data_IF_410478101464
#
_entry.id   IF_410478101464
#
_cell.length_a   1.000
_cell.length_b   1.000
_cell.length_c   1.000
_cell.angle_alpha   90.00
_cell.angle_beta   90.00
_cell.angle_gamma   90.00
#
_symmetry.space_group_name_H-M   'P 1'
#
loop_
_entity.id
_entity.type
_entity.pdbx_description
1 polymer ?
#
# COMPACT_ATOMS: atom_id res chain seq x y z
N UNK A 1 34.51 -18.04 -26.62
CA UNK A 1 34.17 -18.65 -25.45
C UNK A 1 33.29 -17.93 -24.24
N UNK A 2 32.11 -17.85 -24.70
CA UNK A 2 31.60 -16.82 -24.02
C UNK A 2 31.20 -17.61 -22.33
N UNK A 3 31.68 -17.55 -21.30
CA UNK A 3 31.27 -17.70 -19.67
C UNK A 3 30.42 -17.14 -19.40
N UNK A 4 29.41 -18.07 -19.00
CA UNK A 4 28.24 -18.26 -17.83
C UNK A 4 28.91 -17.87 -16.87
N UNK A 5 28.25 -16.66 -16.04
CA UNK A 5 28.37 -16.50 -14.45
C UNK A 5 27.34 -15.49 -14.28
N UNK A 6 26.21 -15.79 -13.77
CA UNK A 6 25.37 -15.82 -12.30
C UNK A 6 23.93 -14.30 -12.33
N UNK A 7 22.98 -15.18 -12.85
CA UNK A 7 21.92 -15.11 -12.40
C UNK A 7 22.28 -14.53 -11.15
N UNK A 8 21.40 -12.89 -10.44
CA UNK A 8 21.73 -12.57 -9.23
C UNK A 8 20.41 -11.16 -9.27
N UNK A 9 19.23 -12.44 -9.48
CA UNK A 9 17.64 -11.83 -9.19
C UNK A 9 17.86 -11.53 -8.01
N UNK A 10 17.96 -10.48 -7.76
CA UNK A 10 17.30 -10.20 -6.19
C UNK A 10 16.60 -10.14 -5.32
N UNK A 11 15.77 -11.33 -5.56
CA UNK A 11 14.33 -11.10 -4.97
C UNK A 11 14.38 -10.06 -3.30
N UNK A 12 13.83 -8.84 -3.27
CA UNK A 12 13.66 -8.06 -2.60
C UNK A 12 12.27 -8.11 -2.21
N UNK A 13 11.80 -9.72 -1.20
CA UNK A 13 10.41 -9.80 -0.68
C UNK A 13 10.94 -9.14 0.46
N UNK A 14 10.33 -7.95 0.32
CA UNK A 14 9.91 -7.04 1.36
C UNK A 14 8.60 -7.45 2.58
N UNK A 15 9.59 -7.97 3.50
CA UNK A 15 8.65 -8.34 4.61
C UNK A 15 7.94 -7.38 5.30
N UNK A 16 6.82 -7.27 4.78
CA UNK A 16 5.86 -6.35 5.37
C UNK A 16 5.40 -6.97 7.05
N UNK A 17 6.44 -6.70 7.98
CA UNK A 17 5.88 -6.78 9.85
C UNK A 17 4.95 -5.73 9.80
N UNK A 18 3.34 -6.72 10.05
CA UNK A 18 2.22 -5.83 10.45
C UNK A 18 2.72 -4.86 11.51
N UNK A 19 3.05 -3.72 10.79
CA UNK A 19 3.49 -2.70 11.72
C UNK A 19 2.30 -1.58 11.65
N UNK A 20 1.98 -1.51 13.35
CA UNK A 20 0.99 -0.44 13.49
C UNK A 20 1.25 0.97 13.12
N UNK A 21 0.43 1.65 12.09
CA UNK A 21 1.12 3.09 11.64
C UNK A 21 -0.29 3.71 11.58
N UNK A 22 -0.01 5.13 11.96
CA UNK A 22 -0.77 6.31 11.98
C UNK A 22 -1.75 6.42 10.64
N UNK A 23 -0.98 6.23 9.44
CA UNK A 23 -1.14 6.28 7.88
C UNK A 23 -0.52 5.21 7.35
N UNK A 24 -1.30 4.34 6.49
CA UNK A 24 -0.96 2.99 5.33
C UNK A 24 -1.02 3.69 4.42
N UNK A 25 0.14 3.19 3.68
CA UNK A 25 -0.22 3.37 1.96
C UNK A 25 -0.26 2.40 1.58
N UNK A 26 -1.33 1.52 0.66
CA UNK A 26 -1.37 1.20 0.21
C UNK A 26 -0.71 1.03 -1.25
N UNK A 27 -0.17 -0.46 -1.65
CA UNK A 27 0.73 -0.61 -2.55
C UNK A 27 -0.07 -1.20 -3.79
N UNK A 28 0.17 -1.11 -4.98
CA UNK A 28 -0.64 -1.98 -5.72
C UNK A 28 0.18 -3.40 -6.06
N UNK A 29 -0.01 -4.11 -7.05
CA UNK A 29 0.43 -5.42 -6.91
C UNK A 29 1.95 -5.56 -7.52
N UNK A 30 2.15 -4.55 -8.91
CA UNK A 30 3.40 -3.96 -8.80
C UNK A 30 4.57 -2.99 -7.71
N UNK A 31 4.12 -2.38 -6.52
CA UNK A 31 4.11 -1.56 -6.37
C UNK A 31 4.63 -0.08 -6.21
N UNK A 32 3.54 0.10 -6.91
CA UNK A 32 3.25 1.75 -7.24
C UNK A 32 2.42 2.01 -6.00
N UNK A 33 2.01 3.49 -5.92
CA UNK A 33 1.31 3.76 -5.04
C UNK A 33 -0.03 4.03 -5.43
N UNK A 34 -1.00 3.25 -4.78
CA UNK A 34 -2.19 3.16 -4.43
C UNK A 34 -3.34 4.20 -4.14
N UNK A 35 -2.95 4.56 -2.48
CA UNK A 35 -3.83 5.27 -1.92
C UNK A 35 -3.42 4.99 -0.52
N UNK A 36 -3.63 5.96 0.47
CA UNK A 36 -3.69 5.92 2.08
C UNK A 36 -4.68 5.59 2.64
N UNK A 37 -4.56 5.31 3.95
CA UNK A 37 -5.51 4.75 4.57
C UNK A 37 -5.07 5.45 6.12
N UNK A 38 -5.69 6.34 6.86
CA UNK A 38 -5.32 6.22 8.74
C UNK A 38 -6.55 6.19 9.50
N UNK A 39 -6.56 5.64 10.40
CA UNK A 39 -7.11 5.69 11.60
C UNK A 39 -7.23 6.68 12.56
N UNK A 40 -8.32 7.20 12.76
CA UNK A 40 -7.74 8.55 14.53
C UNK A 40 -7.20 7.93 15.22
N UNK A 41 -7.31 6.75 15.58
CA UNK A 41 -6.86 5.74 16.78
C UNK A 41 -5.61 5.94 16.52
N UNK A 42 -5.06 6.16 16.17
CA UNK A 42 -3.35 5.81 15.81
C UNK A 42 -2.67 4.24 15.33
N UNK A 43 -3.55 3.44 15.61
CA UNK A 43 -3.35 1.81 15.72
C UNK A 43 -3.91 1.46 14.53
N UNK A 44 -3.64 1.16 13.35
CA UNK A 44 -4.11 1.06 12.42
C UNK A 44 -3.85 -0.27 11.61
N UNK A 45 -4.08 -1.49 11.77
CA UNK A 45 -3.60 -2.87 10.89
C UNK A 45 -4.19 -2.39 9.17
N UNK A 46 -2.57 -2.02 8.92
CA UNK A 46 -2.51 -1.55 7.77
C UNK A 46 -2.55 -2.56 6.48
N UNK A 47 -2.57 -4.14 7.17
CA UNK A 47 -2.03 -5.16 6.37
C UNK A 47 -3.80 -5.59 6.19
N UNK A 48 -4.89 -5.78 7.02
CA UNK A 48 -6.01 -5.58 6.68
C UNK A 48 -6.78 -4.55 6.19
N UNK A 49 -6.37 -3.33 6.88
CA UNK A 49 -6.78 -2.21 5.59
C UNK A 49 -6.19 -2.50 4.18
N UNK A 50 -5.18 -2.71 4.23
CA UNK A 50 -4.71 -2.73 2.36
C UNK A 50 -5.36 -4.14 2.04
N UNK A 51 -5.93 -5.29 2.16
CA UNK A 51 -5.95 -6.50 2.14
C UNK A 51 -7.37 -6.27 1.02
N UNK A 52 -8.06 -5.01 1.45
CA UNK A 52 -9.10 -4.91 0.86
C UNK A 52 -9.19 -3.46 -0.26
N UNK A 53 -8.47 -2.65 0.09
CA UNK A 53 -8.31 -1.02 -0.73
C UNK A 53 -9.01 -0.75 -1.96
N UNK A 54 -9.28 -0.12 -2.16
CA UNK A 54 -9.69 0.57 -3.44
C UNK A 54 -8.94 2.02 -3.08
N UNK A 55 -8.66 2.07 -4.96
CA UNK A 55 -8.01 3.57 -5.02
C UNK A 55 -9.44 4.55 -4.89
N UNK A 56 -9.43 5.50 -5.06
CA UNK A 56 -10.73 6.57 -5.69
C UNK A 56 -10.31 6.36 -7.78
N UNK A 57 -11.65 6.33 -7.64
CA UNK A 57 -11.65 6.35 -9.03
C UNK A 57 -11.34 7.62 -9.87
N UNK A 58 -12.67 8.07 -10.68
CA UNK A 58 -12.19 9.04 -11.49
C UNK A 58 -12.50 10.49 -10.52
N UNK A 59 -13.18 10.08 -9.77
CA UNK A 59 -13.72 10.94 -8.83
C UNK A 59 -13.98 10.12 -7.55
N UNK A 60 -13.34 10.82 -6.13
CA UNK A 60 -13.35 10.41 -4.78
C UNK A 60 -14.78 9.74 -4.39
N UNK A 61 -15.65 9.47 -5.09
CA UNK A 61 -16.90 9.01 -5.01
C UNK A 61 -17.34 8.01 -5.74
N UNK A 62 -16.64 7.28 -6.54
CA UNK A 62 -16.24 6.41 -7.31
C UNK A 62 -15.21 5.25 -6.91
N UNK A 63 -15.65 4.09 -6.88
CA UNK A 63 -14.65 3.03 -6.27
C UNK A 63 -13.84 3.05 -7.56
N UNK A 64 -11.95 3.16 -7.43
CA UNK A 64 -11.73 2.60 -8.73
C UNK A 64 -10.78 1.18 -8.33
N UNK A 65 -9.49 0.77 -9.16
CA UNK A 65 -9.29 -0.26 -9.21
C UNK A 65 -8.70 -0.90 -7.40
N UNK A 66 -9.07 -2.12 -7.92
CA UNK A 66 -8.29 -2.26 -5.82
C UNK A 66 -7.43 -2.53 -6.61
N UNK A 67 -6.11 -1.84 -4.74
CA UNK A 67 -4.93 -2.30 -4.57
C UNK A 67 -4.28 -3.62 -5.18
N UNK A 68 -4.95 -4.48 -4.81
CA UNK A 68 -5.12 -6.06 -4.96
C UNK A 68 -3.21 -6.64 -4.91
N UNK A 69 -2.70 -6.03 -4.06
CA UNK A 69 -1.44 -6.46 -3.60
C UNK A 69 -1.17 -7.19 -2.18
N UNK A 70 -2.36 -7.71 -1.79
CA UNK A 70 -2.40 -8.99 -0.64
C UNK A 70 -2.01 -8.21 0.64
N UNK A 71 -2.41 -7.31 0.59
CA UNK A 71 -2.21 -6.08 2.04
C UNK A 71 -0.79 -5.48 1.59
N UNK A 72 -0.13 -5.08 0.77
CA UNK A 72 1.42 -4.51 0.92
C UNK A 72 0.74 -3.28 1.25
N UNK A 73 1.76 -2.80 2.17
CA UNK A 73 1.58 -1.35 2.29
C UNK A 73 2.62 -0.90 2.54
N UNK A 74 3.10 0.12 2.86
CA UNK A 74 4.14 0.75 3.71
C UNK A 74 3.92 2.06 4.50
N UNK A 75 4.39 2.64 5.61
CA UNK A 75 3.99 3.19 6.77
C UNK A 75 4.61 4.87 5.93
N UNK A 76 3.69 6.07 6.78
CA UNK A 76 3.26 7.21 5.79
C UNK A 76 3.67 7.95 7.40
N UNK A 77 4.83 8.73 7.68
CA UNK A 77 4.10 9.63 8.19
C UNK A 77 2.95 11.07 8.07
N UNK A 78 2.55 11.32 9.01
CA UNK A 78 1.25 12.13 8.89
C UNK A 78 1.78 13.76 7.59
N UNK A 79 2.76 14.32 7.68
CA UNK A 79 2.72 14.80 6.40
C UNK A 79 2.68 14.72 5.17
N UNK A 80 3.32 13.31 5.18
CA UNK A 80 3.56 12.57 3.85
C UNK A 80 2.10 11.97 3.22
N UNK A 81 1.00 11.59 4.13
CA UNK A 81 -0.38 11.09 3.90
C UNK A 81 -0.78 12.60 3.40
N UNK A 82 -0.68 13.80 4.08
CA UNK A 82 -1.55 14.75 3.84
C UNK A 82 -1.50 15.33 1.66
N UNK A 83 -0.55 14.90 1.28
CA UNK A 83 -0.64 14.79 -0.75
C UNK A 83 -0.99 13.54 -1.19
N UNK A 84 -1.04 12.81 0.06
CA UNK A 84 -2.08 11.65 -1.27
C UNK A 84 -3.62 11.42 -0.95
N UNK A 85 -3.70 10.69 -2.18
CA UNK A 85 -5.77 10.40 -1.92
C UNK A 85 -5.69 8.99 -1.78
N UNK A 86 -7.05 9.13 -0.63
CA UNK A 86 -7.62 8.33 0.41
C UNK A 86 -8.62 6.97 -0.60
N UNK A 87 -7.68 5.91 0.33
CA UNK A 87 -8.25 4.99 -0.36
C UNK A 87 -10.18 4.97 0.44
N UNK A 88 -10.40 3.99 -0.92
CA UNK A 88 -11.94 4.11 -1.02
C UNK A 88 -12.74 2.64 -0.11
N UNK A 89 -13.62 2.66 0.02
CA UNK A 89 -14.40 1.68 0.72
C UNK A 89 -14.24 0.78 1.78
N UNK A 90 -13.21 2.15 3.06
CA UNK A 90 -12.71 1.66 4.40
C UNK A 90 -13.68 2.82 5.09
N UNK A 91 -14.63 1.98 6.31
CA UNK A 91 -15.16 3.10 7.34
C UNK A 91 -14.49 3.95 7.64
N UNK A 92 -14.48 5.29 7.84
CA UNK A 92 -13.73 6.60 8.44
C UNK A 92 -14.22 6.32 9.96
#
# INVERSE_FOLDING_TARGET
MVRLLNIVTVLFTSFVAAQRCGYCQCLYSDGSHCCVQSAPSGDLDCQAACSGAQSAGLNQFEPGPSCNAGGKYTCLSAWNAHFRHKCQGYPT
#
